data_IF_581873301660
#
_entry.id   IF_581873301660
#
_cell.length_a   1.000
_cell.length_b   1.000
_cell.length_c   1.000
_cell.angle_alpha   90.00
_cell.angle_beta   90.00
_cell.angle_gamma   90.00
#
_symmetry.space_group_name_H-M   'P 1'
#
loop_
_entity.id
_entity.type
_entity.pdbx_description
1 polymer ?
#
# COMPACT_ATOMS: atom_id res chain seq x y z
N UNK A 1 12.95 -35.27 33.29
CA UNK A 1 11.99 -35.03 32.92
C UNK A 1 11.39 -36.03 32.67
N UNK A 2 9.77 -36.32 32.13
CA UNK A 2 8.81 -37.67 31.67
C UNK A 2 9.18 -37.69 30.25
N UNK A 3 9.56 -38.81 29.81
CA UNK A 3 9.53 -38.86 28.49
C UNK A 3 8.60 -38.62 27.57
N UNK A 4 7.60 -38.98 28.26
CA UNK A 4 5.98 -37.98 27.48
C UNK A 4 6.34 -36.80 27.11
N UNK A 5 6.09 -36.14 28.07
CA UNK A 5 6.66 -34.44 28.17
C UNK A 5 6.83 -34.15 26.94
N UNK A 6 8.43 -34.86 26.72
CA UNK A 6 9.66 -34.41 25.83
C UNK A 6 8.77 -34.78 24.64
N UNK A 7 8.42 -35.73 23.73
CA UNK A 7 8.07 -35.94 22.62
C UNK A 7 6.95 -35.21 22.54
N UNK A 8 5.68 -34.61 23.22
CA UNK A 8 4.79 -33.63 23.33
C UNK A 8 5.05 -32.32 22.73
N UNK A 9 6.70 -32.08 23.74
CA UNK A 9 7.10 -30.54 23.59
C UNK A 9 8.00 -31.10 21.82
N UNK A 10 8.34 -31.59 21.70
CA UNK A 10 9.40 -31.61 20.50
C UNK A 10 8.19 -31.56 19.58
N UNK A 11 7.00 -32.35 19.36
CA UNK A 11 5.81 -31.95 18.30
C UNK A 11 5.36 -30.90 18.56
N UNK A 12 5.26 -30.31 19.78
CA UNK A 12 4.93 -28.57 19.53
C UNK A 12 5.57 -27.88 18.91
N UNK A 13 7.30 -27.94 18.97
CA UNK A 13 8.05 -27.15 18.49
C UNK A 13 8.44 -27.45 16.81
N UNK A 14 8.08 -28.21 16.77
CA UNK A 14 7.43 -28.87 14.65
C UNK A 14 7.06 -28.52 14.59
N UNK A 15 5.81 -28.41 14.78
CA UNK A 15 3.92 -27.58 14.80
C UNK A 15 4.33 -26.24 14.55
N UNK A 16 5.30 -25.45 15.82
CA UNK A 16 5.30 -23.94 15.39
C UNK A 16 6.40 -23.97 14.31
N UNK A 17 7.52 -24.55 14.05
CA UNK A 17 8.42 -24.44 13.04
C UNK A 17 7.69 -24.45 11.46
N UNK A 18 7.02 -25.90 11.40
CA UNK A 18 5.86 -25.52 10.36
C UNK A 18 5.39 -24.68 9.66
N UNK A 19 4.44 -24.12 10.83
CA UNK A 19 3.81 -22.63 10.83
C UNK A 19 4.19 -21.64 10.47
N UNK A 20 5.63 -21.53 10.84
CA UNK A 20 6.18 -20.50 10.55
C UNK A 20 6.97 -20.49 8.80
N UNK A 21 7.31 -21.71 8.24
CA UNK A 21 7.65 -21.66 7.44
C UNK A 21 6.54 -21.75 6.34
N UNK A 22 5.30 -21.94 6.57
CA UNK A 22 4.41 -21.85 5.34
C UNK A 22 3.84 -20.45 5.39
N UNK A 23 4.15 -19.32 6.74
CA UNK A 23 3.66 -17.96 6.24
C UNK A 23 4.92 -17.17 6.20
N UNK A 24 6.09 -17.71 5.71
CA UNK A 24 7.24 -17.17 5.14
C UNK A 24 6.29 -16.79 3.70
N UNK A 25 6.31 -15.25 3.73
CA UNK A 25 5.91 -14.60 2.60
C UNK A 25 7.14 -14.90 1.40
N UNK A 26 6.87 -15.07 0.01
CA UNK A 26 8.05 -14.55 -0.63
C UNK A 26 8.77 -13.61 -0.84
N UNK A 27 7.70 -13.01 -1.08
CA UNK A 27 8.26 -10.85 -0.72
C UNK A 27 7.48 -10.38 0.39
N UNK A 28 8.43 -9.56 0.87
CA UNK A 28 7.10 -8.87 1.94
C UNK A 28 6.21 -7.57 1.28
N UNK A 29 7.89 -6.88 -0.28
CA UNK A 29 7.15 -5.79 -0.80
C UNK A 29 7.33 -6.52 -2.23
N UNK A 30 6.32 -6.82 -3.20
CA UNK A 30 6.70 -7.22 -4.75
C UNK A 30 7.66 -6.37 -5.30
N UNK A 31 8.38 -6.93 -6.17
CA UNK A 31 9.63 -6.31 -7.45
C UNK A 31 8.39 -5.10 -7.74
N UNK A 32 7.43 -5.62 -8.37
CA UNK A 32 6.71 -4.80 -9.61
C UNK A 32 6.00 -3.35 -8.77
N UNK A 33 6.10 -3.47 -7.37
CA UNK A 33 5.28 -2.26 -6.31
C UNK A 33 6.60 -1.20 -5.91
N UNK A 34 7.84 -1.61 -6.13
CA UNK A 34 9.05 -1.01 -5.94
C UNK A 34 9.45 0.23 -6.79
N UNK A 35 8.56 -0.15 -7.92
CA UNK A 35 9.13 1.04 -9.06
C UNK A 35 8.02 2.03 -8.83
N UNK A 36 6.57 1.89 -7.60
CA UNK A 36 5.37 2.34 -8.13
C UNK A 36 5.66 4.33 -8.08
N UNK A 37 6.65 4.68 -7.33
CA UNK A 37 6.55 6.05 -7.95
C UNK A 37 7.44 6.55 -9.03
N UNK A 38 7.80 5.79 -9.78
CA UNK A 38 8.36 6.18 -11.08
C UNK A 38 7.66 5.78 -12.46
N UNK A 39 6.78 4.13 -11.88
CA UNK A 39 5.78 3.23 -13.18
C UNK A 39 4.18 3.64 -12.63
N UNK A 40 3.73 4.05 -11.34
CA UNK A 40 2.76 3.94 -10.73
C UNK A 40 1.57 4.96 -11.80
N UNK A 41 0.73 4.81 -11.59
CA UNK A 41 -0.35 5.29 -12.50
C UNK A 41 -0.90 6.36 -11.88
N UNK A 42 -0.56 6.91 -10.94
CA UNK A 42 -0.97 8.19 -10.35
C UNK A 42 0.62 9.31 -10.38
N UNK A 43 1.62 8.98 -10.36
CA UNK A 43 2.94 8.99 -10.52
C UNK A 43 2.97 9.51 -12.37
N UNK A 44 2.70 8.55 -13.14
CA UNK A 44 2.41 8.78 -14.59
C UNK A 44 1.24 9.42 -15.39
N UNK A 45 0.30 8.96 -15.04
CA UNK A 45 -0.99 9.66 -15.47
C UNK A 45 -1.31 11.08 -14.70
N UNK A 46 -1.94 10.71 -13.57
CA UNK A 46 -2.32 11.46 -12.79
C UNK A 46 -1.77 12.74 -12.73
N UNK A 47 -0.32 12.53 -12.39
CA UNK A 47 0.46 13.72 -11.56
C UNK A 47 0.95 15.15 -13.04
N UNK A 48 1.30 13.94 -14.18
CA UNK A 48 2.44 14.39 -15.15
C UNK A 48 1.18 14.72 -16.66
N UNK A 49 0.07 13.49 -16.43
CA UNK A 49 -0.39 13.86 -18.05
C UNK A 49 -1.95 14.74 -17.73
N UNK A 50 -2.69 14.15 -16.30
CA UNK A 50 -4.39 14.63 -16.49
C UNK A 50 -4.15 16.01 -16.13
N UNK A 51 -3.37 16.35 -14.94
CA UNK A 51 -2.98 18.26 -14.25
C UNK A 51 -3.02 19.04 -15.08
N UNK A 52 -2.51 18.83 -16.20
CA UNK A 52 -2.20 19.44 -17.91
C UNK A 52 -3.74 19.75 -18.25
N UNK A 53 -4.18 18.78 -18.76
CA UNK A 53 -5.50 18.48 -19.47
C UNK A 53 -6.63 18.40 -18.50
N UNK A 54 -7.63 19.49 -18.28
CA UNK A 54 -8.92 19.83 -17.49
C UNK A 54 -10.07 19.11 -18.16
N UNK A 55 -10.04 19.03 -19.56
CA UNK A 55 -11.10 17.82 -19.85
C UNK A 55 -10.86 16.44 -19.06
N UNK A 56 -9.68 16.51 -19.80
CA UNK A 56 -9.45 14.45 -19.09
C UNK A 56 -9.43 14.28 -17.49
N UNK A 57 -8.48 15.63 -16.99
CA UNK A 57 -9.29 15.27 -15.48
C UNK A 57 -10.41 15.47 -15.35
N UNK A 58 -11.14 15.85 -15.82
CA UNK A 58 -12.80 15.97 -15.08
C UNK A 58 -12.88 14.86 -15.83
N UNK A 59 -13.23 13.99 -17.08
CA UNK A 59 -13.37 12.54 -17.77
C UNK A 59 -13.18 11.67 -16.23
N UNK A 60 -11.77 11.59 -15.99
CA UNK A 60 -11.15 10.66 -15.08
C UNK A 60 -11.95 10.30 -13.77
N UNK A 61 -11.75 11.81 -13.31
CA UNK A 61 -11.96 12.00 -11.71
C UNK A 61 -13.31 12.49 -11.37
N UNK A 62 -14.55 12.90 -12.37
CA UNK A 62 -16.04 13.11 -12.89
C UNK A 62 -16.00 14.68 -11.69
N UNK A 63 -14.73 15.34 -11.72
CA UNK A 63 -14.69 16.43 -11.31
C UNK A 63 -13.59 17.50 -11.82
N UNK A 64 -13.41 19.11 -10.84
CA UNK A 64 -12.61 19.54 -11.63
C UNK A 64 -11.43 19.11 -10.74
N UNK A 65 -10.17 19.91 -11.41
CA UNK A 65 -8.77 19.70 -10.72
C UNK A 65 -8.90 20.52 -9.21
N UNK A 66 -9.40 21.78 -9.00
CA UNK A 66 -9.57 22.74 -7.84
C UNK A 66 -10.61 21.85 -6.55
N UNK A 67 -11.28 21.00 -7.28
CA UNK A 67 -12.65 20.10 -6.32
C UNK A 67 -11.72 19.25 -5.95
N UNK A 68 -10.88 18.62 -6.78
CA UNK A 68 -9.81 17.56 -6.13
C UNK A 68 -8.93 18.18 -4.70
N UNK A 69 -8.26 19.31 -5.00
CA UNK A 69 -7.34 19.76 -4.13
C UNK A 69 -8.28 20.39 -2.83
N UNK A 70 -9.11 20.60 -3.11
CA UNK A 70 -10.28 21.18 -2.15
C UNK A 70 -10.38 19.78 -1.17
N UNK A 71 -10.63 18.55 -1.76
CA UNK A 71 -11.38 17.81 -0.91
C UNK A 71 -9.68 16.99 -0.17
N UNK A 72 -8.89 16.74 -1.13
CA UNK A 72 -7.43 16.66 -0.70
C UNK A 72 -7.14 17.09 0.93
N UNK A 73 -7.43 18.83 0.39
CA UNK A 73 -6.86 19.63 1.70
C UNK A 73 -8.02 19.19 2.73
N UNK A 74 -8.67 19.17 2.58
CA UNK A 74 -10.35 18.53 3.68
C UNK A 74 -9.55 17.14 4.40
N UNK A 75 -9.10 16.26 3.80
CA UNK A 75 -8.95 14.75 3.90
C UNK A 75 -7.48 14.53 4.49
N UNK A 76 -6.46 14.89 3.92
CA UNK A 76 -5.15 15.00 3.64
C UNK A 76 -4.85 14.32 5.14
N UNK A 77 -4.96 14.80 6.50
CA UNK A 77 -4.68 14.12 7.54
C UNK A 77 -5.48 13.32 7.84
N UNK A 78 -6.57 12.84 7.58
CA UNK A 78 -7.21 11.22 8.01
C UNK A 78 -6.55 10.20 6.72
N UNK A 79 -5.69 10.79 5.70
CA UNK A 79 -5.19 9.84 4.37
C UNK A 79 -3.76 9.54 4.90
N UNK A 80 -3.44 10.69 5.81
CA UNK A 80 -2.16 10.47 5.76
C UNK A 80 -1.42 9.31 6.51
N UNK A 81 -0.85 8.67 6.39
CA UNK A 81 -0.02 7.49 7.50
C UNK A 81 1.14 7.95 7.54
N UNK A 82 2.13 7.31 8.66
CA UNK A 82 3.22 7.28 8.96
C UNK A 82 4.43 6.76 8.29
N UNK A 83 5.39 7.14 7.74
CA UNK A 83 6.25 5.91 7.21
C UNK A 83 6.99 5.54 8.20
N UNK A 84 7.49 4.37 7.67
CA UNK A 84 8.10 3.11 8.83
C UNK A 84 9.38 2.78 8.16
N UNK A 85 10.56 2.64 8.88
CA UNK A 85 11.94 1.90 8.50
C UNK A 85 11.48 0.99 7.20
N UNK A 86 10.47 -0.01 7.52
CA UNK A 86 10.51 -0.96 6.39
C UNK A 86 9.89 -0.33 5.34
N UNK A 87 9.22 0.76 4.83
CA UNK A 87 8.20 1.41 3.70
C UNK A 87 7.55 3.19 3.75
N UNK A 88 8.03 3.72 3.02
CA UNK A 88 6.95 4.48 2.74
C UNK A 88 5.85 4.07 2.47
N UNK A 89 5.19 5.71 3.27
CA UNK A 89 2.94 5.26 3.52
C UNK A 89 2.84 6.02 2.17
N UNK A 90 1.34 5.33 1.41
CA UNK A 90 1.21 5.71 -0.15
C UNK A 90 0.81 7.25 0.88
N UNK A 91 1.05 8.29 -0.18
CA UNK A 91 0.38 9.74 -0.14
C UNK A 91 -0.66 9.71 0.25
N UNK A 92 -1.28 10.87 0.65
CA UNK A 92 -2.97 11.04 0.52
C UNK A 92 -3.11 11.28 -0.89
N UNK A 93 -2.37 12.34 -1.49
CA UNK A 93 -3.20 12.19 -2.98
C UNK A 93 -2.97 11.32 -4.17
N UNK A 94 -2.05 10.55 -3.67
CA UNK A 94 -1.70 9.24 -4.22
C UNK A 94 -3.44 8.17 -3.97
N UNK A 95 -3.71 8.01 -2.57
CA UNK A 95 -4.74 7.35 -1.72
C UNK A 95 -6.25 7.68 -2.34
N UNK A 96 -6.21 9.72 -2.65
CA UNK A 96 -7.38 10.00 -2.82
C UNK A 96 -7.48 9.41 -4.32
N UNK A 97 -6.69 9.53 -5.23
CA UNK A 97 -6.67 9.59 -6.74
C UNK A 97 -7.09 7.93 -6.97
N UNK A 98 -6.40 7.08 -6.14
CA UNK A 98 -7.42 5.71 -6.28
C UNK A 98 -8.49 5.32 -5.84
N UNK A 99 -8.87 6.34 -4.85
CA UNK A 99 -10.43 5.86 -4.07
C UNK A 99 -11.17 6.74 -5.05
N UNK A 100 -11.21 7.91 -5.69
CA UNK A 100 -11.99 8.45 -6.73
C UNK A 100 -12.05 8.01 -8.21
N UNK A 101 -10.73 6.98 -8.48
CA UNK A 101 -11.08 6.41 -9.87
C UNK A 101 -12.13 5.47 -10.39
#
# INVERSE_FOLDING_TARGET
MNPKKKIVLAYYVYRRLKKQERRKRRFWIHPILKKRGELGAFHTLVKNQLREDEAKFYNYFRMQKTTFDKLLQKLSQKLKHQDTNMRQSIPPAERLAVTLR
#
